data_IF_348260709527
#
_entry.id   IF_348260709527
#
_cell.length_a   1.000
_cell.length_b   1.000
_cell.length_c   1.000
_cell.angle_alpha   90.00
_cell.angle_beta   90.00
_cell.angle_gamma   90.00
#
_symmetry.space_group_name_H-M   'P 1'
#
loop_
_entity.id
_entity.type
_entity.pdbx_description
1 polymer ?
#
# COMPACT_ATOMS: atom_id res chain seq x y z
N UNK A 1 -15.40 -62.76 -10.10
CA UNK A 1 -16.23 -61.92 -10.48
C UNK A 1 -15.62 -60.42 -10.12
N UNK A 2 -15.16 -59.75 -11.28
CA UNK A 2 -14.74 -58.28 -10.84
C UNK A 2 -16.14 -57.33 -10.61
N UNK A 3 -15.77 -55.86 -9.98
CA UNK A 3 -15.70 -54.92 -11.30
C UNK A 3 -14.76 -53.98 -10.19
N UNK A 4 -13.45 -53.61 -10.58
CA UNK A 4 -13.68 -52.47 -11.63
C UNK A 4 -13.82 -51.08 -10.64
N UNK A 5 -12.84 -50.03 -10.72
CA UNK A 5 -12.96 -48.35 -10.18
C UNK A 5 -14.07 -47.55 -10.82
N UNK A 6 -13.77 -46.27 -10.29
CA UNK A 6 -12.81 -45.45 -10.50
C UNK A 6 -12.86 -44.33 -9.60
N UNK A 7 -11.61 -44.06 -9.07
CA UNK A 7 -10.92 -42.75 -8.43
C UNK A 7 -11.95 -41.81 -8.43
N UNK A 8 -12.30 -40.80 -7.46
CA UNK A 8 -12.83 -39.57 -7.91
C UNK A 8 -11.80 -38.44 -6.64
N UNK A 9 -10.57 -37.70 -7.18
CA UNK A 9 -10.48 -36.61 -5.92
C UNK A 9 -11.69 -35.42 -6.35
N UNK A 10 -11.35 -34.95 -5.58
CA UNK A 10 -11.93 -33.19 -5.67
C UNK A 10 -11.18 -32.41 -4.98
N UNK A 11 -10.16 -31.62 -5.11
CA UNK A 11 -9.24 -30.29 -4.71
C UNK A 11 -10.14 -29.47 -3.10
N UNK A 12 -9.68 -28.81 -2.61
CA UNK A 12 -10.34 -28.09 -1.76
C UNK A 12 -9.74 -26.55 -2.85
N UNK A 13 -10.65 -26.19 -3.83
CA UNK A 13 -10.93 -24.99 -4.14
C UNK A 13 -11.42 -23.85 -2.94
N UNK A 14 -10.44 -23.36 -2.38
CA UNK A 14 -10.97 -22.42 -1.51
C UNK A 14 -11.24 -21.50 -1.53
N UNK A 15 -12.73 -21.04 -2.05
CA UNK A 15 -12.89 -20.13 -3.07
C UNK A 15 -13.25 -18.58 -1.71
N UNK A 16 -11.73 -18.23 -1.82
CA UNK A 16 -11.75 -16.62 -0.90
C UNK A 16 -12.64 -15.44 -1.55
N UNK A 17 -13.70 -15.09 -1.04
CA UNK A 17 -14.60 -14.01 -1.22
C UNK A 17 -13.70 -12.89 -1.03
N UNK A 18 -12.94 -11.82 -1.82
CA UNK A 18 -11.91 -10.62 -2.17
C UNK A 18 -13.10 -9.45 -2.54
N UNK A 19 -13.55 -9.10 -1.50
CA UNK A 19 -14.76 -7.96 -1.94
C UNK A 19 -13.81 -6.65 -3.16
N UNK A 20 -13.32 -6.43 -3.53
CA UNK A 20 -12.77 -5.86 -4.63
C UNK A 20 -14.13 -4.40 -4.97
N UNK A 21 -13.76 -3.24 -4.12
CA UNK A 21 -14.41 -2.03 -4.66
C UNK A 21 -14.01 -1.32 -5.91
N UNK A 22 -14.96 -0.92 -6.56
CA UNK A 22 -14.79 -0.46 -8.10
C UNK A 22 -13.80 0.67 -8.28
N UNK A 23 -12.88 0.21 -9.33
CA UNK A 23 -11.78 1.71 -9.41
C UNK A 23 -12.34 1.69 -10.63
N UNK A 24 -13.03 3.14 -10.56
CA UNK A 24 -13.91 3.87 -11.62
C UNK A 24 -12.83 4.74 -12.31
N UNK A 25 -12.63 4.34 -13.48
CA UNK A 25 -11.49 4.40 -14.55
C UNK A 25 -12.70 5.18 -15.37
N UNK A 26 -12.40 7.19 -15.48
CA UNK A 26 -13.05 7.58 -16.50
C UNK A 26 -12.92 7.50 -17.63
N UNK A 27 -13.44 6.58 -18.26
CA UNK A 27 -13.48 6.32 -19.84
C UNK A 27 -14.12 5.03 -20.92
N UNK A 28 -14.93 4.42 -19.88
CA UNK A 28 -15.96 2.96 -20.46
C UNK A 28 -16.56 2.62 -19.18
N UNK A 29 -17.87 2.99 -19.23
CA UNK A 29 -19.05 2.36 -19.23
C UNK A 29 -19.28 0.74 -19.04
N UNK A 30 -18.72 -0.04 -18.34
CA UNK A 30 -19.18 -1.36 -18.15
C UNK A 30 -19.54 -1.79 -17.00
N UNK A 31 -20.58 -0.99 -16.39
CA UNK A 31 -21.26 -1.56 -14.79
C UNK A 31 -21.38 -3.48 -15.36
N UNK A 32 -20.68 -3.49 -14.52
CA UNK A 32 -20.34 -5.33 -14.79
C UNK A 32 -21.85 -5.78 -14.30
N UNK A 33 -22.82 -7.08 -14.83
CA UNK A 33 -24.07 -7.66 -14.52
C UNK A 33 -24.08 -8.13 -12.89
N UNK A 34 -25.45 -8.11 -12.30
CA UNK A 34 -25.10 -8.66 -10.92
C UNK A 34 -25.01 -10.06 -10.48
N UNK A 35 -24.94 -11.02 -11.94
CA UNK A 35 -24.31 -12.19 -11.59
C UNK A 35 -23.44 -12.35 -12.38
N UNK A 36 -22.07 -11.58 -12.87
CA UNK A 36 -20.93 -11.50 -13.65
C UNK A 36 -20.07 -12.45 -12.50
N UNK A 37 -19.80 -13.63 -12.71
CA UNK A 37 -18.25 -14.72 -12.06
C UNK A 37 -17.10 -13.89 -12.52
N UNK A 38 -16.82 -13.05 -11.94
CA UNK A 38 -14.93 -12.72 -11.83
C UNK A 38 -14.29 -14.14 -11.41
N UNK A 39 -13.95 -14.38 -12.89
CA UNK A 39 -12.50 -15.28 -12.67
C UNK A 39 -11.28 -14.78 -12.62
N UNK A 40 -11.35 -14.49 -11.20
CA UNK A 40 -9.74 -13.79 -10.77
C UNK A 40 -8.71 -14.77 -11.04
N UNK A 41 -7.82 -15.38 -11.95
CA UNK A 41 -6.43 -15.77 -12.14
C UNK A 41 -5.94 -15.07 -11.41
N UNK A 42 -5.78 -15.61 -9.99
CA UNK A 42 -4.39 -15.82 -9.11
C UNK A 42 -3.56 -16.11 -10.09
N UNK A 43 -3.35 -15.24 -10.85
CA UNK A 43 -1.68 -15.18 -11.01
C UNK A 43 -0.98 -14.86 -10.14
N UNK A 44 0.37 -15.91 -9.67
CA UNK A 44 0.78 -15.41 -8.26
C UNK A 44 1.73 -14.79 -9.39
N UNK A 45 1.87 -13.51 -8.92
CA UNK A 45 2.76 -12.57 -9.15
C UNK A 45 3.37 -13.23 -8.51
N UNK A 46 4.79 -13.47 -9.29
CA UNK A 46 6.19 -13.66 -8.54
C UNK A 46 6.81 -12.83 -8.18
N UNK A 47 6.33 -12.32 -6.79
CA UNK A 47 7.18 -11.91 -6.13
C UNK A 47 8.51 -12.11 -5.69
N UNK A 48 9.51 -11.62 -5.71
CA UNK A 48 10.26 -12.03 -4.56
C UNK A 48 10.70 -12.13 -3.32
N UNK A 49 8.97 -11.77 -2.56
CA UNK A 49 8.88 -11.47 -0.82
C UNK A 49 7.52 -12.08 -1.15
N UNK A 50 7.24 -13.61 -1.19
CA UNK A 50 6.23 -13.92 -1.13
C UNK A 50 5.97 -13.49 0.83
N UNK A 51 6.59 -13.71 1.58
CA UNK A 51 6.05 -13.70 3.22
C UNK A 51 5.64 -11.40 2.77
N UNK A 52 6.14 -10.57 2.49
CA UNK A 52 6.14 -9.52 2.49
C UNK A 52 4.76 -9.17 1.91
N UNK A 53 4.46 -10.25 0.96
CA UNK A 53 2.94 -10.26 -0.07
C UNK A 53 2.04 -10.31 0.88
N UNK A 54 2.45 -11.82 1.66
CA UNK A 54 1.27 -12.34 2.63
C UNK A 54 0.78 -11.38 3.49
N UNK A 55 1.93 -11.04 4.43
CA UNK A 55 1.87 -9.98 5.67
C UNK A 55 0.86 -8.48 4.99
N UNK A 56 1.48 -8.29 4.07
CA UNK A 56 0.17 -7.26 3.65
C UNK A 56 -0.83 -7.29 2.71
N UNK A 57 -1.17 -8.20 2.40
CA UNK A 57 -2.47 -9.25 2.22
C UNK A 57 -3.20 -9.68 3.62
N UNK A 58 -2.76 -9.95 4.56
CA UNK A 58 -3.08 -10.25 5.73
C UNK A 58 -3.62 -8.37 6.32
N UNK A 59 -2.96 -7.67 6.35
CA UNK A 59 -3.04 -6.33 6.86
C UNK A 59 -4.21 -5.60 5.98
N UNK A 60 -4.32 -5.64 4.75
CA UNK A 60 -5.57 -5.15 3.92
C UNK A 60 -6.66 -5.63 4.52
N UNK A 61 -6.62 -7.43 4.39
CA UNK A 61 -7.87 -8.43 4.67
C UNK A 61 -8.47 -8.29 6.74
N UNK A 62 -7.18 -8.00 6.96
CA UNK A 62 -7.84 -7.29 8.72
C UNK A 62 -8.56 -6.06 8.63
N UNK A 63 -7.66 -5.21 7.91
CA UNK A 63 -8.64 -3.51 7.68
C UNK A 63 -10.19 -3.52 7.43
N UNK A 64 -9.95 -4.50 6.41
CA UNK A 64 -11.71 -4.79 5.60
C UNK A 64 -12.39 -5.60 6.63
N UNK A 65 -12.27 -6.39 7.97
CA UNK A 65 -13.21 -6.93 8.76
C UNK A 65 -13.11 -8.38 8.40
N UNK A 66 -12.16 -8.81 7.37
CA UNK A 66 -11.99 -10.14 7.27
C UNK A 66 -11.30 -10.79 8.96
N UNK A 67 -11.21 -11.96 8.69
CA UNK A 67 -11.02 -12.90 9.73
C UNK A 67 -9.51 -12.55 9.39
N UNK A 68 -9.28 -11.61 10.95
CA UNK A 68 -7.14 -12.24 11.14
C UNK A 68 -7.23 -13.18 11.59
N UNK A 69 -5.83 -14.04 10.86
CA UNK A 69 -5.09 -14.91 11.80
C UNK A 69 -5.36 -14.77 13.06
N UNK A 70 -5.37 -16.14 14.16
CA UNK A 70 -5.75 -16.28 15.15
C UNK A 70 -4.71 -16.21 16.06
N UNK A 71 -5.66 -14.66 16.69
CA UNK A 71 -4.77 -13.66 17.88
C UNK A 71 -3.70 -12.72 17.35
N UNK A 72 -3.06 -12.51 15.89
CA UNK A 72 -2.05 -10.99 15.04
C UNK A 72 -3.38 -9.97 15.63
N UNK A 73 -2.79 -8.67 16.46
CA UNK A 73 -3.54 -7.73 16.74
C UNK A 73 -2.96 -6.72 15.37
N UNK A 74 -3.92 -6.15 14.37
CA UNK A 74 -3.62 -5.08 13.22
C UNK A 74 -2.38 -4.66 13.47
N UNK A 75 -2.20 -3.95 14.75
CA UNK A 75 -0.96 -2.90 14.52
C UNK A 75 0.62 -4.13 14.94
N UNK A 76 0.24 -5.29 15.33
CA UNK A 76 1.36 -6.18 15.64
C UNK A 76 1.84 -6.71 14.14
N UNK A 77 0.58 -6.95 13.07
CA UNK A 77 0.78 -7.17 11.52
C UNK A 77 1.70 -6.09 10.74
N UNK A 78 1.01 -4.55 11.38
CA UNK A 78 1.94 -3.98 10.63
C UNK A 78 2.91 -3.74 11.30
N UNK A 79 3.51 -3.89 12.72
CA UNK A 79 4.99 -4.31 13.12
C UNK A 79 5.69 -4.94 12.28
N UNK A 80 5.38 -6.77 12.37
CA UNK A 80 5.93 -7.58 11.55
C UNK A 80 6.29 -7.37 10.47
N UNK A 81 4.99 -6.46 9.53
CA UNK A 81 5.84 -6.15 7.88
C UNK A 81 6.72 -4.97 8.01
N UNK A 82 7.09 -4.40 8.69
CA UNK A 82 7.89 -3.19 9.14
C UNK A 82 9.46 -3.66 9.59
N UNK A 83 9.10 -4.71 10.63
CA UNK A 83 10.46 -5.50 11.10
C UNK A 83 11.13 -6.36 10.12
N UNK A 84 9.63 -6.92 9.27
CA UNK A 84 10.33 -7.73 7.67
C UNK A 84 11.17 -7.05 6.76
N UNK A 85 10.72 -5.78 6.43
CA UNK A 85 11.14 -4.99 5.76
C UNK A 85 12.26 -4.55 5.93
N UNK A 86 12.83 -4.28 7.37
CA UNK A 86 13.92 -3.55 7.74
C UNK A 86 14.99 -4.70 7.75
N UNK A 87 14.56 -5.75 7.99
CA UNK A 87 15.95 -7.42 8.54
C UNK A 87 16.01 -7.85 6.80
N UNK A 88 15.46 -7.04 5.97
CA UNK A 88 15.28 -7.82 4.49
C UNK A 88 16.90 -8.02 3.93
N UNK A 89 17.27 -8.49 3.64
CA UNK A 89 19.04 -8.88 3.34
C UNK A 89 19.36 -8.53 2.20
N UNK A 90 20.58 -7.01 2.28
CA UNK A 90 20.37 -6.77 0.57
C UNK A 90 21.41 -7.54 -0.34
N UNK A 91 21.00 -9.16 0.12
CA UNK A 91 21.93 -10.24 -1.12
C UNK A 91 21.17 -11.05 -1.61
N UNK A 92 19.67 -10.92 -1.11
CA UNK A 92 18.79 -11.87 -2.10
C UNK A 92 18.37 -10.86 -3.04
N UNK A 93 19.09 -11.35 -4.37
CA UNK A 93 18.00 -11.48 -5.60
C UNK A 93 16.64 -10.65 -5.63
N UNK A 94 17.07 -9.18 -5.76
CA UNK A 94 15.70 -8.32 -5.84
C UNK A 94 15.87 -7.93 -7.37
N UNK A 95 14.97 -7.69 -7.78
CA UNK A 95 14.44 -7.21 -9.47
C UNK A 95 14.59 -6.05 -9.34
N UNK A 96 13.97 -5.54 -7.81
CA UNK A 96 14.07 -4.11 -7.44
C UNK A 96 15.19 -3.59 -8.10
N UNK A 97 15.56 -2.56 -8.30
CA UNK A 97 16.52 -1.75 -9.05
C UNK A 97 17.11 -0.68 -7.47
N UNK A 98 16.13 -0.57 -6.60
CA UNK A 98 15.91 0.05 -5.37
C UNK A 98 16.52 -0.44 -4.27
N UNK A 99 16.83 -1.97 -3.94
CA UNK A 99 16.80 -2.85 -2.85
C UNK A 99 15.88 -3.46 -2.46
N UNK A 100 15.85 -4.40 -1.28
CA UNK A 100 14.72 -5.27 -0.76
C UNK A 100 13.77 -4.42 0.31
N UNK A 101 14.17 -3.54 0.87
CA UNK A 101 13.28 -2.50 1.35
C UNK A 101 12.24 -1.81 0.94
N UNK A 102 13.04 -1.23 -0.54
CA UNK A 102 11.82 -0.38 -1.31
C UNK A 102 11.10 -1.01 -1.96
N UNK A 103 11.45 -2.93 -2.39
CA UNK A 103 10.12 -3.20 -2.81
C UNK A 103 9.27 -4.03 -1.93
N UNK A 104 9.47 -4.42 -0.43
CA UNK A 104 8.59 -4.65 0.35
C UNK A 104 7.64 -3.58 0.93
N UNK A 105 8.14 -2.40 0.94
CA UNK A 105 7.13 -0.64 1.20
C UNK A 105 6.30 -0.60 -0.56
N UNK A 106 7.09 -0.90 -1.66
CA UNK A 106 5.76 -1.48 -2.74
C UNK A 106 4.89 -2.33 -3.30
N UNK A 107 5.55 -3.61 -2.07
CA UNK A 107 4.30 -4.57 -1.97
C UNK A 107 3.28 -3.90 -0.79
N UNK A 108 3.44 -3.59 0.15
CA UNK A 108 2.50 -3.17 1.00
C UNK A 108 1.34 -1.90 0.11
N UNK A 109 2.23 -1.16 -0.62
CA UNK A 109 1.35 -0.10 -1.26
C UNK A 109 0.26 -0.74 -2.46
N UNK A 110 0.90 -1.79 -3.59
CA UNK A 110 0.22 -2.70 -4.26
C UNK A 110 -1.14 -3.89 -3.46
N UNK A 111 -0.98 -3.79 -2.33
CA UNK A 111 -1.60 -4.54 -1.29
C UNK A 111 -3.33 -3.83 -1.26
N UNK A 112 -2.99 -2.50 -0.84
CA UNK A 112 -4.03 -2.17 -0.98
C UNK A 112 -4.48 -1.74 0.82
N UNK A 113 -3.19 -2.28 1.42
CA UNK A 113 -3.23 -2.53 3.27
C UNK A 113 -3.08 -0.77 3.42
N UNK A 114 -2.51 0.09 2.48
CA UNK A 114 -2.77 1.44 3.38
C UNK A 114 -3.99 2.26 3.37
N UNK A 115 -4.48 2.26 2.09
CA UNK A 115 -5.41 2.77 1.85
C UNK A 115 -7.26 1.47 2.82
N UNK A 116 -7.06 0.51 2.77
CA UNK A 116 -7.69 -0.08 3.94
C UNK A 116 -7.58 0.10 5.26
N UNK A 117 -6.17 0.75 5.86
CA UNK A 117 -6.11 1.18 7.24
C UNK A 117 -6.75 2.80 7.24
N UNK A 118 -6.58 3.27 6.43
CA UNK A 118 -7.25 4.44 6.80
C UNK A 118 -8.52 4.91 6.55
N UNK A 119 -9.26 3.34 5.85
CA UNK A 119 -10.69 3.56 5.50
C UNK A 119 -11.21 2.78 6.84
N UNK A 120 -10.69 2.03 7.67
CA UNK A 120 -10.76 1.42 9.30
C UNK A 120 -10.96 2.09 10.08
N UNK A 121 -9.81 3.26 9.82
CA UNK A 121 -9.51 4.16 10.95
C UNK A 121 -11.31 5.24 10.98
N UNK A 122 -11.17 5.72 9.54
CA UNK A 122 -12.00 6.78 9.04
C UNK A 122 -13.68 5.96 9.73
N UNK A 123 -14.27 5.05 9.32
CA UNK A 123 -15.60 4.47 9.14
C UNK A 123 -15.84 3.83 9.93
N UNK A 124 -14.55 2.72 10.78
CA UNK A 124 -15.34 2.04 12.24
C UNK A 124 -15.90 2.60 13.32
N UNK A 125 -17.01 2.47 13.56
CA UNK A 125 -17.88 3.11 14.86
C UNK A 125 -17.36 2.35 16.31
N UNK A 126 -16.80 1.15 16.18
CA UNK A 126 -15.78 0.56 17.02
C UNK A 126 -14.73 1.06 17.72
N UNK A 127 -14.75 1.61 18.34
CA UNK A 127 -13.64 2.57 19.30
C UNK A 127 -12.16 1.64 19.16
N UNK A 128 -12.26 0.34 20.00
CA UNK A 128 -11.14 -0.28 20.15
C UNK A 128 -10.49 -0.70 18.61
N UNK A 129 -11.20 -0.95 17.97
CA UNK A 129 -11.12 -1.32 16.18
C UNK A 129 -10.35 -0.21 15.79
N UNK A 130 -11.02 1.41 16.04
CA UNK A 130 -10.26 2.55 15.20
C UNK A 130 -8.89 2.77 16.31
N UNK A 131 -9.36 2.36 17.34
CA UNK A 131 -8.18 2.80 17.69
C UNK A 131 -6.99 2.14 17.73
N UNK A 132 -6.49 0.77 17.09
CA UNK A 132 -5.92 -0.46 16.77
C UNK A 132 -5.89 0.06 15.21
N UNK A 133 -6.14 0.47 14.27
CA UNK A 133 -6.12 0.93 13.54
C UNK A 133 -5.38 2.57 13.49
N UNK A 134 -5.43 3.11 14.18
CA UNK A 134 -4.56 4.49 14.22
C UNK A 134 -3.05 4.12 15.06
N UNK A 135 -2.76 2.95 15.91
CA UNK A 135 -2.06 2.77 16.03
C UNK A 135 -1.10 2.01 15.34
N UNK A 136 -1.80 1.23 14.39
CA UNK A 136 -0.75 0.77 13.31
C UNK A 136 -0.51 1.87 12.32
N UNK A 137 -1.31 2.90 12.07
CA UNK A 137 -0.90 3.75 11.11
C UNK A 137 0.33 4.42 12.03
N UNK A 138 0.12 4.89 13.07
CA UNK A 138 1.17 5.49 14.02
C UNK A 138 2.73 4.58 13.93
N UNK A 139 3.02 3.31 13.77
CA UNK A 139 4.07 3.07 13.49
C UNK A 139 4.64 3.67 11.86
N UNK A 140 4.28 3.74 10.82
CA UNK A 140 5.29 4.94 9.97
C UNK A 140 5.49 6.31 10.14
N UNK A 141 4.93 6.55 11.06
CA UNK A 141 5.54 7.99 11.80
C UNK A 141 6.78 7.93 12.76
N UNK A 142 6.93 6.40 13.69
CA UNK A 142 7.98 5.57 14.36
C UNK A 142 9.23 5.58 13.66
N UNK A 143 9.50 5.34 12.31
CA UNK A 143 10.65 5.16 11.70
C UNK A 143 11.76 5.91 11.27
N UNK A 144 12.03 6.94 12.46
CA UNK A 144 13.30 7.91 12.56
C UNK A 144 14.28 6.87 12.53
N UNK A 145 15.14 6.78 11.55
CA UNK A 145 16.59 6.28 11.24
C UNK A 145 16.96 4.78 11.00
N UNK A 146 15.37 4.05 10.35
CA UNK A 146 15.25 3.43 9.82
C UNK A 146 15.93 2.86 7.96
N UNK A 147 16.08 1.95 7.37
CA UNK A 147 16.36 2.20 6.13
C UNK A 147 14.98 2.04 5.43
N UNK A 148 13.69 1.76 5.93
CA UNK A 148 12.49 1.91 5.50
C UNK A 148 12.16 3.25 5.44
N UNK A 149 12.57 3.81 6.48
CA UNK A 149 11.88 5.09 5.87
C UNK A 149 11.53 6.13 5.14
N UNK A 150 12.45 5.88 4.32
CA UNK A 150 13.24 6.72 2.94
C UNK A 150 11.94 6.38 1.77
N UNK A 151 11.70 5.17 2.06
CA UNK A 151 10.67 4.07 0.96
C UNK A 151 8.90 4.81 1.45
N UNK A 152 9.06 4.87 2.60
CA UNK A 152 7.70 4.86 3.22
C UNK A 152 6.75 5.93 2.50
N UNK A 153 7.92 7.18 1.69
CA UNK A 153 6.46 8.25 1.45
C UNK A 153 5.41 7.98 1.06
N UNK A 154 5.61 7.27 -0.44
CA UNK A 154 4.26 7.18 -0.90
C UNK A 154 3.20 6.67 -0.06
N UNK A 155 3.51 5.93 0.54
CA UNK A 155 2.79 5.10 1.80
C UNK A 155 2.05 6.12 2.87
N UNK A 156 2.80 7.08 3.22
CA UNK A 156 2.15 8.42 4.57
C UNK A 156 1.10 9.08 3.14
N UNK A 157 1.57 9.16 1.44
CA UNK A 157 0.77 10.12 0.57
C UNK A 157 -0.54 9.60 0.34
N UNK A 158 -0.44 7.93 0.28
CA UNK A 158 -1.73 6.89 0.59
C UNK A 158 -2.67 7.49 1.64
N UNK A 159 -2.37 7.12 2.95
CA UNK A 159 -3.01 7.57 4.44
C UNK A 159 -3.44 8.73 4.27
N UNK A 160 -2.61 9.87 3.82
CA UNK A 160 -3.22 11.45 3.40
C UNK A 160 -4.52 11.38 3.01
N UNK A 161 -4.08 10.79 1.96
CA UNK A 161 -5.39 10.66 0.74
C UNK A 161 -6.58 10.02 1.07
N UNK A 162 -6.49 8.66 1.80
CA UNK A 162 -7.49 8.29 2.50
C UNK A 162 -7.91 8.96 3.70
N UNK A 163 -7.31 9.61 4.27
CA UNK A 163 -7.87 9.90 5.33
C UNK A 163 -8.86 11.59 5.03
N UNK A 164 -8.08 12.33 4.45
CA UNK A 164 -8.80 13.78 3.52
C UNK A 164 -9.94 13.29 2.81
N UNK A 165 -9.69 12.92 2.00
CA UNK A 165 -11.10 11.99 1.10
C UNK A 165 -12.04 11.32 2.78
N UNK A 166 -12.15 10.94 3.65
CA UNK A 166 -13.25 10.69 4.51
C UNK A 166 -13.68 11.37 5.29
N UNK A 167 -13.93 13.03 4.74
CA UNK A 167 -14.40 14.32 5.44
C UNK A 167 -15.50 14.57 5.66
N UNK A 168 -16.22 13.42 4.42
CA UNK A 168 -17.84 13.43 4.45
C UNK A 168 -18.41 12.66 5.19
N UNK A 169 -17.79 11.97 6.00
CA UNK A 169 -18.16 10.29 6.94
C UNK A 169 -18.74 10.68 8.01
N UNK A 170 -19.43 9.47 8.71
CA UNK A 170 -19.60 9.54 10.07
C UNK A 170 -19.06 10.23 11.82
N UNK A 171 -18.02 11.17 10.68
CA UNK A 171 -17.20 11.69 12.27
C UNK A 171 -17.30 13.48 11.78
N UNK A 172 -17.74 14.10 12.69
CA UNK A 172 -17.58 15.78 11.81
C UNK A 172 -16.39 16.25 11.94
N UNK A 173 -15.21 15.76 12.78
CA UNK A 173 -13.72 16.44 12.64
C UNK A 173 -12.69 15.19 11.33
N UNK A 174 -13.25 13.98 11.07
CA UNK A 174 -12.35 13.45 9.60
C UNK A 174 -12.16 14.35 8.98
N UNK A 175 -11.13 14.52 8.36
CA UNK A 175 -10.58 15.22 7.30
C UNK A 175 -9.46 16.43 7.59
N UNK A 176 -9.30 17.59 7.26
CA UNK A 176 -8.02 18.19 7.54
C UNK A 176 -7.73 18.90 8.61
N UNK A 177 -8.89 18.43 9.57
CA UNK A 177 -8.60 18.91 11.05
C UNK A 177 -8.53 17.74 12.02
N UNK A 178 -8.09 16.45 11.49
CA UNK A 178 -7.74 15.27 12.39
C UNK A 178 -6.45 15.40 12.71
N UNK A 179 -5.77 14.75 14.09
CA UNK A 179 -4.61 14.90 14.60
C UNK A 179 -3.79 14.16 14.06
N UNK A 180 -4.49 13.00 13.29
CA UNK A 180 -3.25 11.71 12.99
C UNK A 180 -3.23 12.15 11.29
N UNK A 181 -3.88 12.67 10.67
CA UNK A 181 -3.76 13.65 9.18
C UNK A 181 -2.39 14.76 9.59
N UNK A 182 -2.87 15.13 10.38
CA UNK A 182 -1.67 16.49 10.72
C UNK A 182 -0.47 15.76 10.90
N UNK A 183 -0.54 14.60 11.71
CA UNK A 183 0.94 14.29 12.36
C UNK A 183 1.51 13.42 10.79
N UNK A 184 0.73 12.85 9.76
CA UNK A 184 1.02 12.15 8.92
C UNK A 184 1.39 13.20 7.40
N UNK A 185 0.90 14.42 7.40
CA UNK A 185 0.99 15.47 6.84
C UNK A 185 2.22 15.65 7.24
N UNK A 186 3.07 16.17 8.30
CA UNK A 186 4.28 16.89 8.78
C UNK A 186 5.15 15.62 8.61
N UNK A 187 5.07 14.31 8.96
CA UNK A 187 6.11 13.68 8.41
C UNK A 187 6.26 13.33 6.93
N UNK A 188 5.00 13.56 6.37
CA UNK A 188 5.46 13.32 5.06
C UNK A 188 6.62 14.47 4.01
N UNK A 189 5.65 15.84 5.07
CA UNK A 189 6.45 17.33 4.63
C UNK A 189 8.22 17.21 4.87
N UNK A 190 8.09 16.81 6.46
CA UNK A 190 9.81 16.23 6.63
C UNK A 190 10.78 15.37 5.73
N UNK A 191 9.90 13.91 5.54
CA UNK A 191 11.04 13.26 4.51
C UNK A 191 11.13 13.84 3.09
N UNK A 192 9.73 14.58 2.71
CA UNK A 192 10.04 15.22 1.39
C UNK A 192 11.12 16.93 1.30
N UNK A 193 11.42 16.89 2.81
CA UNK A 193 12.57 18.49 2.65
C UNK A 193 13.57 17.17 2.65
N UNK A 194 14.22 16.56 3.45
CA UNK A 194 15.13 15.89 3.87
C UNK A 194 16.08 14.76 3.45
N UNK A 195 14.97 13.60 2.29
CA UNK A 195 15.59 12.14 2.02
C UNK A 195 15.10 12.32 0.62
N UNK A 196 13.86 12.77 0.25
CA UNK A 196 13.44 12.35 -0.84
C UNK A 196 14.08 12.59 -1.95
N UNK A 197 15.13 14.36 -1.99
CA UNK A 197 16.54 14.56 -2.81
C UNK A 197 17.69 13.55 -3.18
N UNK A 198 17.55 12.46 -2.14
CA UNK A 198 18.40 11.76 -2.73
C UNK A 198 18.20 10.31 -2.94
N UNK A 199 17.00 10.05 -2.49
CA UNK A 199 16.12 8.75 -3.23
C UNK A 199 14.67 8.98 -4.09
N UNK A 200 14.68 9.38 -5.13
CA UNK A 200 13.26 9.25 -5.98
C UNK A 200 12.40 7.97 -6.59
N UNK A 201 13.79 7.10 -5.97
CA UNK A 201 13.20 6.03 -6.95
C UNK A 201 12.00 5.43 -6.11
N UNK A 202 12.08 5.76 -4.61
CA UNK A 202 10.48 5.68 -4.00
C UNK A 202 9.49 5.87 -4.70
N UNK A 203 8.78 6.50 -5.82
CA UNK A 203 8.14 6.97 -6.19
C UNK A 203 7.69 6.20 -7.56
N UNK A 204 8.91 5.08 -8.19
CA UNK A 204 9.16 4.50 -9.52
C UNK A 204 7.49 3.63 -9.74
N UNK A 205 6.74 3.04 -9.16
CA UNK A 205 6.03 1.88 -9.02
C UNK A 205 5.15 2.92 -9.10
N UNK A 206 4.84 4.50 -8.45
CA UNK A 206 3.40 4.91 -8.09
C UNK A 206 3.34 6.17 -9.78
N UNK A 207 1.92 5.88 -9.82
CA UNK A 207 1.08 6.81 -11.09
C UNK A 207 1.73 8.17 -11.23
N UNK A 208 2.28 8.90 -11.40
CA UNK A 208 2.98 10.03 -11.21
C UNK A 208 1.60 11.27 -11.30
N UNK A 209 1.18 11.28 -12.41
CA UNK A 209 -0.42 11.70 -12.51
C UNK A 209 -1.23 11.88 -11.04
N UNK A 210 -1.41 10.89 -10.62
CA UNK A 210 -2.07 10.64 -9.11
C UNK A 210 -0.71 11.24 -8.49
N UNK A 211 0.41 10.77 -7.97
CA UNK A 211 1.03 11.80 -7.14
C UNK A 211 0.98 13.52 -7.39
N UNK A 212 0.60 13.80 -8.13
CA UNK A 212 0.77 15.01 -8.87
C UNK A 212 -0.06 15.70 -8.09
N UNK A 213 -1.29 14.98 -8.08
CA UNK A 213 -2.68 15.12 -7.51
C UNK A 213 -2.49 15.19 -6.33
N UNK A 214 -2.26 14.39 -5.67
CA UNK A 214 -2.34 14.50 -4.30
C UNK A 214 -1.51 15.24 -3.69
N UNK A 215 0.17 15.66 -4.04
CA UNK A 215 0.71 16.72 -3.56
C UNK A 215 0.59 17.83 -3.83
N UNK A 216 -0.36 18.27 -4.81
CA UNK A 216 -0.93 20.07 -5.04
C UNK A 216 -1.86 19.53 -4.10
N UNK A 217 -2.82 18.75 -4.03
CA UNK A 217 -4.09 19.02 -2.99
C UNK A 217 -3.38 19.34 -1.40
N UNK A 218 -2.31 18.37 -1.14
CA UNK A 218 -1.82 18.34 0.08
C UNK A 218 -0.41 19.00 0.24
N UNK A 219 0.18 19.29 -0.82
CA UNK A 219 1.16 20.70 -0.32
C UNK A 219 1.43 21.63 -1.03
N UNK A 220 1.89 22.48 -0.60
CA UNK A 220 2.32 23.70 -1.65
C UNK A 220 2.53 23.70 -2.98
N UNK A 221 2.38 24.11 -4.12
CA UNK A 221 2.29 23.71 -5.74
C UNK A 221 3.49 23.80 -5.86
N UNK A 222 4.75 24.84 -5.31
CA UNK A 222 5.81 24.78 -5.72
C UNK A 222 7.00 23.35 -5.04
N UNK A 223 6.55 22.69 -4.20
CA UNK A 223 6.89 21.35 -3.82
C UNK A 223 6.45 20.14 -4.53
N UNK A 224 5.34 20.46 -4.82
CA UNK A 224 4.78 19.21 -5.29
C UNK A 224 5.14 18.93 -7.26
N UNK A 225 5.48 20.27 -7.31
CA UNK A 225 6.13 20.59 -9.14
C UNK A 225 7.61 20.36 -8.87
N UNK A 226 8.39 20.40 -7.82
CA UNK A 226 9.68 19.95 -7.54
C UNK A 226 10.07 18.55 -7.35
N UNK A 227 8.45 18.26 -6.99
CA UNK A 227 8.59 16.28 -7.11
C UNK A 227 8.43 15.98 -8.01
N UNK A 228 7.72 16.31 -8.84
CA UNK A 228 7.36 16.00 -10.71
C UNK A 228 8.58 15.97 -10.96
N UNK A 229 9.06 17.08 -11.36
CA UNK A 229 9.89 17.47 -11.82
C UNK A 229 11.81 16.31 -11.84
N UNK A 230 11.37 16.20 -10.55
CA UNK A 230 12.58 14.95 -10.26
C UNK A 230 12.06 13.63 -10.37
N UNK A 231 10.73 13.12 -10.43
CA UNK A 231 10.43 11.50 -10.72
C UNK A 231 10.22 11.19 -12.10
N UNK A 232 9.88 12.75 -13.23
CA UNK A 232 10.30 12.91 -14.45
C UNK A 232 11.88 12.47 -15.07
N UNK A 233 12.60 13.15 -14.16
CA UNK A 233 14.09 12.81 -14.37
C UNK A 233 15.09 11.64 -13.88
N UNK A 234 14.30 10.93 -13.04
CA UNK A 234 14.54 9.70 -12.55
C UNK A 234 13.96 8.23 -13.59
N UNK A 235 13.42 8.23 -14.24
CA UNK A 235 12.09 7.76 -14.87
C UNK A 235 13.11 7.74 -16.56
N UNK A 236 13.70 8.49 -17.15
CA UNK A 236 14.34 8.94 -18.31
C UNK A 236 15.93 7.77 -18.08
N UNK A 237 15.98 6.82 -18.67
CA UNK A 237 16.99 5.65 -18.90
C UNK A 237 18.00 6.96 -19.23
N UNK A 238 19.04 6.88 -18.92
CA UNK A 238 20.36 6.88 -19.04
C UNK A 238 20.69 6.39 -20.49
N UNK A 239 20.51 6.99 -21.50
CA UNK A 239 21.02 6.13 -23.14
C UNK A 239 22.57 6.59 -22.80
N UNK A 240 23.17 5.86 -22.03
CA UNK A 240 24.50 6.32 -22.23
C UNK A 240 25.63 5.59 -23.59
N UNK A 241 25.81 6.35 -24.41
CA UNK A 241 26.89 6.26 -25.48
C UNK A 241 27.45 4.88 -25.68
N UNK A 242 26.22 4.45 -26.82
CA UNK A 242 27.30 3.32 -27.33
C UNK A 242 27.67 4.05 -28.40
N UNK A 243 29.04 4.02 -28.71
CA UNK A 243 29.66 4.30 -29.99
C UNK A 243 30.60 5.40 -29.83
N UNK A 244 31.65 5.71 -30.26
CA UNK A 244 33.21 5.11 -30.87
C UNK A 244 33.39 6.15 -31.74
#
# INVERSE_FOLDING_TARGET
MAPTAPASEPTPSGSVQLLLRNIDSPGAGRCLPRDATLHVNSRLLSTPHPDAWNLASEVAAASAGGPAGPAASLDGLVGDFLGAACAAPEREYSTSPLGPAAAHVAIFLRSGAPGALGHLYLYSQHEPTRAEAERAIRRFLSLDGTNVEEWTAPVLLELCSSIASGGGGARPQAGHDDPLYADLRRALAALLDIKWKQNPGCWLDVSTEWVAEQLTRLLAAHKANAVMERIASAGVPRDDEDGG
#
